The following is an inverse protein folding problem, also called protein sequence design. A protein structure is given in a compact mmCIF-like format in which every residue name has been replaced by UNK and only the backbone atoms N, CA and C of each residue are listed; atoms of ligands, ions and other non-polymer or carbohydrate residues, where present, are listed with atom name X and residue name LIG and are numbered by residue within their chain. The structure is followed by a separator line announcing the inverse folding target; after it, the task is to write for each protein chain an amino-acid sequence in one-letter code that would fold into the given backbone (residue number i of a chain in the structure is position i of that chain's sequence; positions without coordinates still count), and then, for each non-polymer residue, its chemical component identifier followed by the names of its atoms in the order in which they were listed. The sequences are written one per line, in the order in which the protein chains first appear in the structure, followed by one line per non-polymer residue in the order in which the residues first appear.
data_IF_522229155802
#
_entry.id   IF_522229155802
#
_cell.length_a   1.000
_cell.length_b   1.000
_cell.length_c   1.000
_cell.angle_alpha   90.00
_cell.angle_beta   90.00
_cell.angle_gamma   90.00
#
_symmetry.space_group_name_H-M   'P 1'
#
loop_
_entity.id
_entity.type
_entity.pdbx_description
1 polymer ?
#
# COMPACT_ATOMS: atom_id res chain seq x y z
N UNK A 1 16.90 -9.86 -19.39
CA UNK A 1 15.57 -9.14 -19.30
C UNK A 1 15.35 -8.88 -18.61
N UNK A 2 14.66 -7.70 -18.35
CA UNK A 2 13.97 -6.31 -17.53
C UNK A 2 12.65 -7.27 -17.22
N UNK A 3 12.60 -7.37 -15.91
CA UNK A 3 11.44 -7.77 -14.78
C UNK A 3 11.03 -7.18 -14.00
N UNK A 4 9.52 -6.95 -13.46
CA UNK A 4 8.96 -6.26 -12.29
C UNK A 4 9.13 -6.95 -11.39
N UNK A 5 9.72 -6.68 -10.34
CA UNK A 5 10.42 -7.20 -9.14
C UNK A 5 9.31 -6.35 -8.21
N UNK A 6 8.90 -7.60 -7.04
CA UNK A 6 8.03 -7.03 -6.05
C UNK A 6 8.57 -7.23 -4.72
N UNK A 7 9.29 -5.99 -4.00
CA UNK A 7 9.90 -6.27 -2.75
C UNK A 7 9.13 -6.04 -1.83
N UNK A 8 8.24 -5.89 -1.50
CA UNK A 8 7.32 -5.45 -0.33
C UNK A 8 7.83 -6.36 0.83
N UNK A 9 7.70 -7.77 0.48
CA UNK A 9 7.98 -8.83 1.82
C UNK A 9 9.30 -8.40 2.40
N UNK A 10 10.37 -7.93 1.58
CA UNK A 10 12.08 -7.30 1.90
C UNK A 10 11.86 -6.11 2.89
N UNK A 11 11.05 -5.73 2.01
CA UNK A 11 11.18 -3.92 2.97
C UNK A 11 10.63 -4.53 3.66
N UNK A 12 9.42 -5.21 4.35
CA UNK A 12 8.91 -5.01 5.62
C UNK A 12 9.83 -5.91 6.57
N UNK A 13 10.68 -6.78 6.08
CA UNK A 13 11.58 -7.53 6.65
C UNK A 13 12.72 -6.76 7.31
N UNK A 14 13.46 -5.73 6.56
CA UNK A 14 14.45 -4.77 6.77
C UNK A 14 14.19 -4.28 7.59
N UNK A 15 12.83 -3.73 8.26
CA UNK A 15 11.96 -2.88 8.62
C UNK A 15 11.37 -3.50 10.31
N UNK A 16 12.23 -4.94 10.57
CA UNK A 16 11.52 -5.97 11.57
C UNK A 16 10.00 -5.81 11.66
N UNK A 17 9.50 -5.71 10.92
CA UNK A 17 7.81 -5.46 10.53
C UNK A 17 6.80 -6.96 9.74
N UNK A 18 6.03 -7.27 10.49
CA UNK A 18 5.57 -8.02 9.76
C UNK A 18 3.85 -7.50 9.07
N UNK A 19 3.48 -8.50 8.28
CA UNK A 19 2.38 -8.59 7.71
C UNK A 19 1.51 -7.12 8.42
N UNK A 20 1.05 -8.17 9.78
CA UNK A 20 0.03 -7.91 10.05
C UNK A 20 0.21 -5.80 10.88
N UNK A 21 1.24 -5.60 11.25
CA UNK A 21 1.85 -4.51 11.49
C UNK A 21 1.09 -3.43 10.33
N UNK A 22 1.69 -3.64 9.30
CA UNK A 22 1.40 -3.00 8.08
C UNK A 22 0.17 -2.87 7.56
N UNK A 23 -0.70 -4.16 7.77
CA UNK A 23 -2.48 -4.12 7.72
C UNK A 23 -2.93 -2.78 8.42
N UNK A 24 -2.16 -2.98 9.91
CA UNK A 24 -3.11 -2.77 10.47
C UNK A 24 -2.37 -0.90 10.51
N UNK A 25 -1.90 -0.36 10.31
CA UNK A 25 -1.14 1.01 10.01
C UNK A 25 -2.21 1.31 8.46
N UNK A 26 -2.29 0.55 7.89
CA UNK A 26 -3.13 0.69 6.46
C UNK A 26 -5.02 1.12 6.87
N UNK A 27 -5.46 0.36 7.56
CA UNK A 27 -6.54 0.70 8.70
C UNK A 27 -6.27 2.00 8.52
N UNK A 28 -5.66 2.22 9.55
CA UNK A 28 -5.42 3.65 10.23
C UNK A 28 -5.82 4.62 9.49
N UNK A 29 -4.50 4.76 8.41
CA UNK A 29 -4.34 5.65 7.47
C UNK A 29 -6.02 5.62 6.21
N UNK A 30 -6.53 4.99 6.18
CA UNK A 30 -8.04 4.54 5.79
C UNK A 30 -9.00 5.06 6.57
N UNK A 31 -8.81 5.03 7.76
CA UNK A 31 -9.87 5.56 8.66
C UNK A 31 -10.07 7.54 8.89
N UNK A 32 -8.47 7.54 9.31
CA UNK A 32 -8.52 8.54 9.00
C UNK A 32 -8.63 9.76 7.63
N UNK A 33 -8.70 8.95 6.27
CA UNK A 33 -8.59 9.68 4.99
C UNK A 33 -10.69 9.62 4.77
N UNK A 34 -11.57 8.80 5.52
CA UNK A 34 -12.97 8.53 5.37
C UNK A 34 -12.94 9.86 6.43
N UNK A 35 -12.66 10.02 7.96
CA UNK A 35 -12.94 10.84 8.73
C UNK A 35 -12.39 12.17 7.83
N UNK A 36 -11.48 12.71 7.40
CA UNK A 36 -11.37 13.68 6.75
C UNK A 36 -12.31 13.86 5.47
N UNK A 37 -12.92 13.13 5.29
CA UNK A 37 -13.57 13.19 3.76
C UNK A 37 -15.17 13.02 4.41
N UNK A 38 -15.28 12.36 5.52
CA UNK A 38 -16.49 13.31 6.18
C UNK A 38 -16.41 14.78 6.47
N UNK A 39 -15.62 15.46 7.18
CA UNK A 39 -15.65 16.17 7.74
C UNK A 39 -15.50 17.25 6.59
N UNK A 40 -15.49 16.85 5.54
CA UNK A 40 -14.66 18.02 4.26
C UNK A 40 -16.11 18.02 3.48
N UNK A 41 -17.46 16.71 3.52
CA UNK A 41 -18.50 16.83 3.16
C UNK A 41 -19.07 17.58 4.09
N UNK A 42 -19.25 17.84 5.48
CA UNK A 42 -20.21 17.99 6.08
C UNK A 42 -20.44 19.71 5.60
N UNK A 43 -19.18 20.81 5.43
CA UNK A 43 -18.75 21.95 5.05
C UNK A 43 -19.08 22.10 3.54
N UNK A 44 -19.37 20.93 3.17
CA UNK A 44 -20.13 21.11 1.01
C UNK A 44 -21.18 20.18 1.06
N UNK A 45 -22.36 20.63 1.63
CA UNK A 45 -23.18 19.45 0.83
C UNK A 45 -24.17 20.26 -0.42
N UNK A 46 -23.64 19.21 -0.96
CA UNK A 46 -24.36 18.29 -2.25
C UNK A 46 -23.33 17.20 -2.91
N UNK A 47 -24.18 15.90 -3.28
CA UNK A 47 -24.56 14.97 -4.29
C UNK A 47 -23.07 14.59 -4.70
N UNK A 48 -22.55 12.89 -4.05
CA UNK A 48 -21.79 12.48 -5.05
C UNK A 48 -21.04 11.26 -4.33
N UNK A 49 -21.85 10.05 -4.73
CA UNK A 49 -21.77 8.97 -4.76
C UNK A 49 -20.44 8.06 -3.14
N UNK A 50 -20.72 7.90 -2.07
CA UNK A 50 -19.77 7.13 -1.27
C UNK A 50 -18.97 5.98 -1.87
N UNK A 51 -18.02 6.61 -2.91
CA UNK A 51 -16.95 5.66 -3.29
C UNK A 51 -16.36 4.91 -2.16
N UNK A 52 -17.13 3.65 -1.80
CA UNK A 52 -16.46 2.82 -0.82
C UNK A 52 -14.94 2.25 -1.31
N UNK A 53 -14.14 2.59 -0.47
CA UNK A 53 -12.74 2.55 -0.78
C UNK A 53 -12.14 0.71 -1.42
N UNK A 54 -12.41 0.88 -2.58
CA UNK A 54 -12.09 -0.83 -3.40
C UNK A 54 -11.34 -0.85 -3.55
N UNK A 55 -11.03 -1.96 -2.96
CA UNK A 55 -9.54 -2.90 -2.48
C UNK A 55 -8.67 -3.25 -1.67
N UNK A 56 -9.44 -2.62 -0.37
CA UNK A 56 -8.54 -3.07 1.23
C UNK A 56 -9.54 -4.63 1.87
N UNK A 57 -8.87 -5.85 1.40
CA UNK A 57 -9.56 -6.86 2.30
C UNK A 57 -8.26 -7.39 3.06
N UNK A 58 -8.14 -7.56 4.19
CA UNK A 58 -7.16 -7.69 4.91
C UNK A 58 -6.30 -8.90 4.66
N UNK A 59 -7.04 -9.83 3.57
CA UNK A 59 -6.36 -11.13 3.28
C UNK A 59 -5.99 -10.53 1.93
N UNK A 60 -6.40 -9.39 1.32
CA UNK A 60 -5.36 -8.79 0.40
C UNK A 60 -4.09 -8.58 0.38
N UNK A 61 -4.11 -7.62 1.55
CA UNK A 61 -2.33 -7.27 2.01
C UNK A 61 -1.83 -8.55 1.79
N UNK A 62 -2.06 -8.97 3.02
CA UNK A 62 -1.08 -10.58 3.46
C UNK A 62 -1.14 -11.30 2.94
N UNK A 63 -1.74 -11.69 1.52
CA UNK A 63 -0.89 -12.21 0.58
C UNK A 63 -0.08 -11.48 -0.24
N UNK A 64 0.12 -10.24 -0.32
CA UNK A 64 0.96 -9.34 -1.04
C UNK A 64 2.32 -9.38 -0.33
N UNK A 65 2.05 -8.96 0.80
CA UNK A 65 3.21 -9.27 1.68
C UNK A 65 4.05 -10.69 2.05
N UNK A 66 3.40 -11.87 1.59
CA UNK A 66 3.92 -13.63 1.20
C UNK A 66 4.41 -13.74 -0.01
N UNK A 67 3.73 -12.31 -1.57
CA UNK A 67 3.64 -13.12 -2.49
C UNK A 67 5.26 -12.59 -3.27
N UNK A 68 5.91 -12.99 -3.78
CA UNK A 68 7.69 -12.87 -4.20
C UNK A 68 6.81 -12.17 -5.96
N UNK A 69 5.81 -12.41 -6.29
CA UNK A 69 5.56 -11.26 -8.11
C UNK A 69 4.48 -10.56 -7.42
N UNK A 70 4.39 -8.96 -8.55
CA UNK A 70 4.21 -7.92 -8.21
C UNK A 70 2.43 -8.66 -8.39
N UNK A 71 1.40 -7.83 -8.10
CA UNK A 71 -0.17 -8.20 -8.05
C UNK A 71 -0.17 -7.81 -9.37
N UNK A 72 -1.38 -8.55 -10.10
CA UNK A 72 -1.25 -8.55 -11.39
C UNK A 72 -2.68 -6.88 -11.79
N UNK A 73 -3.25 -6.56 -10.57
CA UNK A 73 -3.53 -5.29 -10.88
C UNK A 73 -3.72 -4.73 -9.58
N UNK A 74 -2.41 -4.01 -9.15
CA UNK A 74 -2.54 -2.63 -8.23
C UNK A 74 -3.03 -1.79 -8.34
N UNK A 75 -3.60 -0.72 -8.02
CA UNK A 75 -4.23 0.83 -8.13
C UNK A 75 -2.69 1.36 -7.51
N UNK A 76 -2.69 2.63 -8.29
CA UNK A 76 -1.93 3.82 -8.23
C UNK A 76 -1.95 3.94 -6.84
N UNK A 77 -3.77 4.48 -6.02
CA UNK A 77 -3.46 4.75 -4.72
C UNK A 77 -3.33 3.92 -4.10
N UNK A 78 -3.66 2.90 -4.16
CA UNK A 78 -2.95 1.54 -3.24
C UNK A 78 -1.63 1.40 -2.94
N UNK A 79 -0.57 1.83 -4.07
CA UNK A 79 0.62 1.89 -3.93
C UNK A 79 1.02 3.14 -2.90
N UNK A 80 0.31 4.06 -3.03
CA UNK A 80 0.73 5.50 -2.26
C UNK A 80 0.22 5.21 -0.64
N UNK A 81 -0.71 4.64 -0.34
CA UNK A 81 -1.34 3.83 0.64
C UNK A 81 -0.16 3.12 1.26
N UNK A 82 0.36 1.75 1.08
CA UNK A 82 1.60 1.23 1.32
C UNK A 82 2.81 1.72 1.48
N UNK A 83 3.10 2.94 0.85
CA UNK A 83 4.08 3.63 1.04
C UNK A 83 4.35 4.50 2.46
N UNK A 84 3.22 5.31 2.08
CA UNK A 84 2.78 5.99 3.37
C UNK A 84 2.99 5.20 4.51
N UNK A 85 2.04 3.94 4.41
CA UNK A 85 2.13 3.08 5.31
C UNK A 85 3.80 2.61 6.05
N UNK A 86 4.28 2.22 5.16
CA UNK A 86 6.11 2.19 5.16
C UNK A 86 6.58 2.83 5.95
N UNK A 87 6.41 4.29 5.42
CA UNK A 87 7.13 5.38 5.74
C UNK A 87 7.41 5.79 7.36
N UNK A 88 5.94 5.54 7.72
CA UNK A 88 5.43 5.70 9.11
C UNK A 88 6.31 4.94 10.27
N UNK A 89 6.41 3.87 9.49
CA UNK A 89 6.60 2.82 10.15
C UNK A 89 8.43 2.71 10.24
N UNK A 90 9.18 3.08 8.92
CA UNK A 90 10.55 3.44 9.06
C UNK A 90 11.18 4.83 9.53
N UNK A 91 10.09 5.37 9.85
CA UNK A 91 10.36 6.72 10.27
C UNK A 91 11.62 7.84 9.34
N UNK A 92 11.41 7.36 7.81
CA UNK A 92 11.85 7.75 6.95
C UNK A 92 10.98 7.75 5.65
N UNK A 93 11.36 8.54 4.43
CA UNK A 93 10.78 8.12 3.34
C UNK A 93 11.11 6.94 2.75
N UNK A 94 10.31 6.67 1.97
CA UNK A 94 10.54 5.28 1.49
C UNK A 94 9.90 5.29 0.28
N UNK A 95 11.42 5.38 -1.37
CA UNK A 95 11.47 5.36 -2.72
C UNK A 95 10.31 4.60 -3.24
N UNK A 96 9.33 4.49 -4.52
CA UNK A 96 8.62 3.51 -5.15
C UNK A 96 9.42 2.61 -5.42
N UNK A 97 10.59 2.96 -5.62
CA UNK A 97 11.57 1.76 -6.22
C UNK A 97 11.89 1.02 -5.22
N UNK A 98 11.82 0.79 -4.07
CA UNK A 98 12.59 0.10 -3.05
C UNK A 98 11.41 -0.78 -2.74
N UNK A 99 9.89 -0.74 -3.30
CA UNK A 99 8.51 -1.68 -3.24
C UNK A 99 8.66 -2.21 -4.27
N UNK A 100 8.69 -1.48 -5.77
CA UNK A 100 8.40 -2.23 -6.53
C UNK A 100 9.20 -1.38 -7.75
N UNK A 101 10.41 -2.55 -8.63
CA UNK A 101 11.12 -2.06 -9.26
C UNK A 101 11.71 -2.76 -10.50
N UNK A 102 11.61 -2.40 -11.88
CA UNK A 102 12.42 -3.09 -12.55
C UNK A 102 13.77 -3.39 -12.88
N UNK A 103 14.07 -4.57 -12.62
CA UNK A 103 15.29 -5.13 -12.33
C UNK A 103 15.61 -6.21 -13.62
N UNK A 104 16.69 -6.03 -14.20
CA UNK A 104 17.47 -7.07 -14.92
C UNK A 104 17.72 -8.43 -14.04
N UNK A 105 17.11 -9.23 -14.80
CA UNK A 105 17.37 -10.52 -14.64
C UNK A 105 17.85 -11.29 -15.96
N UNK A 106 19.01 -11.94 -15.28
CA UNK A 106 19.35 -12.88 -16.24
C UNK A 106 18.44 -13.67 -16.72
N UNK A 107 18.42 -13.87 -18.01
CA UNK A 107 18.09 -15.33 -18.05
C UNK A 107 18.83 -16.73 -17.94
N UNK A 108 18.75 -17.83 -17.19
CA UNK A 108 19.15 -19.10 -16.78
C UNK A 108 19.26 -19.93 -17.77
#
# INVERSE_FOLDING_TARGET
MKRLVWKLPSVLESLGATAYQLETRLRANLALEAERAATSQREGDRTGERERPVGFSPNTIYNWCRATTPPERIQTATLERILAALEQMAGREIALSEVLAWEEVKAD
#
